data_IF_751015493936
#
_entry.id   IF_751015493936
#
_cell.length_a   1.000
_cell.length_b   1.000
_cell.length_c   1.000
_cell.angle_alpha   90.00
_cell.angle_beta   90.00
_cell.angle_gamma   90.00
#
_symmetry.space_group_name_H-M   'P 1'
#
loop_
_entity.id
_entity.type
_entity.pdbx_description
1 polymer ?
#
# COMPACT_ATOMS: atom_id res chain seq x y z
N UNK A 1 -53.60 27.26 -19.52
CA UNK A 1 -53.33 26.24 -19.53
C UNK A 1 -51.77 26.35 -18.95
N UNK A 2 -51.25 26.80 -17.97
CA UNK A 2 -50.29 26.47 -17.98
C UNK A 2 -49.71 24.99 -17.84
N UNK A 3 -48.66 24.51 -18.65
CA UNK A 3 -48.07 22.92 -18.96
C UNK A 3 -47.53 22.80 -17.70
N UNK A 4 -48.18 21.46 -17.29
CA UNK A 4 -47.87 20.79 -15.76
C UNK A 4 -46.70 20.15 -15.67
N UNK A 5 -45.41 21.23 -15.46
CA UNK A 5 -44.19 21.15 -15.57
C UNK A 5 -43.50 20.13 -14.88
N UNK A 6 -44.43 19.41 -14.16
CA UNK A 6 -44.15 18.89 -12.62
C UNK A 6 -44.19 16.82 -13.21
N UNK A 7 -44.67 16.65 -14.50
CA UNK A 7 -44.98 15.72 -14.86
C UNK A 7 -43.21 14.96 -15.29
N UNK A 8 -43.12 13.74 -14.85
CA UNK A 8 -41.73 13.19 -15.28
C UNK A 8 -41.67 12.86 -16.72
N UNK A 9 -40.56 13.20 -17.24
CA UNK A 9 -40.54 12.52 -18.92
C UNK A 9 -40.38 11.12 -18.98
N UNK A 10 -40.70 10.74 -20.06
CA UNK A 10 -39.91 8.90 -19.85
C UNK A 10 -38.81 8.17 -19.52
N UNK A 11 -38.07 9.51 -20.39
CA UNK A 11 -36.69 9.22 -19.94
C UNK A 11 -36.13 9.23 -18.36
N UNK A 12 -36.58 10.20 -17.47
CA UNK A 12 -36.61 10.62 -16.07
C UNK A 12 -37.21 9.33 -15.33
N UNK A 13 -38.26 8.78 -15.94
CA UNK A 13 -39.12 7.08 -15.45
C UNK A 13 -38.00 6.43 -15.24
N UNK A 14 -37.55 6.24 -16.66
CA UNK A 14 -36.86 5.08 -16.54
C UNK A 14 -35.36 4.91 -15.73
N UNK A 15 -34.87 6.29 -15.40
CA UNK A 15 -33.55 6.64 -14.53
C UNK A 15 -33.85 6.21 -13.13
N UNK A 16 -35.35 6.50 -12.80
CA UNK A 16 -36.08 6.14 -11.70
C UNK A 16 -36.27 4.73 -11.33
N UNK A 17 -36.57 4.35 -12.12
CA UNK A 17 -36.92 2.90 -12.02
C UNK A 17 -35.73 2.13 -12.04
N UNK A 18 -34.80 2.31 -12.64
CA UNK A 18 -33.53 1.89 -12.34
C UNK A 18 -32.83 1.90 -11.47
N UNK A 19 -32.88 3.28 -10.41
CA UNK A 19 -32.49 3.16 -9.42
C UNK A 19 -33.23 3.15 -8.26
N UNK A 20 -34.46 2.10 -8.32
CA UNK A 20 -35.75 1.59 -7.54
C UNK A 20 -34.98 0.50 -6.94
N UNK A 21 -34.53 -0.10 -8.45
CA UNK A 21 -33.70 -1.72 -8.12
C UNK A 21 -32.28 -1.71 -7.62
N UNK A 22 -32.12 -0.78 -7.25
CA UNK A 22 -30.84 -0.64 -6.53
C UNK A 22 -30.04 0.83 -6.48
N UNK A 23 -30.51 0.87 -5.07
CA UNK A 23 -30.79 2.99 -3.90
C UNK A 23 -29.47 3.38 -4.81
N UNK A 24 -28.42 2.47 -4.96
CA UNK A 24 -27.00 3.60 -5.45
C UNK A 24 -26.69 2.88 -7.05
N UNK A 25 -26.03 3.33 -7.88
CA UNK A 25 -25.47 2.83 -8.90
C UNK A 25 -24.40 4.00 -8.99
N UNK A 26 -23.16 3.62 -9.78
CA UNK A 26 -22.66 4.42 -10.57
C UNK A 26 -23.31 4.63 -12.01
N UNK A 27 -22.62 5.89 -12.48
CA UNK A 27 -23.48 6.68 -13.77
C UNK A 27 -23.19 5.48 -14.96
N UNK A 28 -22.15 4.46 -14.90
CA UNK A 28 -21.60 3.67 -15.99
C UNK A 28 -22.76 2.64 -15.91
N UNK A 29 -23.21 1.86 -14.17
CA UNK A 29 -24.21 1.46 -14.12
C UNK A 29 -25.14 1.59 -14.32
N UNK A 30 -25.33 2.80 -14.07
CA UNK A 30 -27.00 3.28 -14.30
C UNK A 30 -27.25 3.69 -15.76
N UNK A 31 -26.51 3.87 -16.65
CA UNK A 31 -26.47 3.68 -18.47
C UNK A 31 -26.78 2.02 -18.69
N UNK A 32 -25.99 0.85 -18.08
CA UNK A 32 -26.13 -0.03 -18.20
C UNK A 32 -27.88 -0.87 -18.14
N UNK A 33 -28.36 -0.11 -16.80
CA UNK A 33 -29.07 -0.80 -16.52
C UNK A 33 -30.49 -0.26 -16.59
N UNK A 34 -30.83 0.83 -17.59
CA UNK A 34 -31.64 1.83 -18.09
C UNK A 34 -31.58 1.67 -19.24
N UNK A 35 -30.61 0.68 -20.00
CA UNK A 35 -30.69 0.50 -21.44
C UNK A 35 -30.12 2.28 -21.90
N UNK A 36 -30.06 3.39 -21.29
CA UNK A 36 -29.69 4.24 -22.40
C UNK A 36 -28.22 4.82 -22.51
N UNK A 37 -27.72 5.77 -23.13
CA UNK A 37 -26.78 6.26 -23.53
C UNK A 37 -26.80 7.70 -23.49
N UNK A 38 -25.99 8.21 -22.72
CA UNK A 38 -25.50 9.97 -22.44
C UNK A 38 -26.65 10.44 -21.63
N UNK A 39 -26.86 9.92 -20.14
CA UNK A 39 -27.96 10.24 -19.32
C UNK A 39 -27.61 11.08 -18.18
N UNK A 40 -26.38 11.79 -18.57
CA UNK A 40 -26.16 12.90 -17.79
C UNK A 40 -26.91 13.94 -17.99
N UNK A 41 -27.56 14.48 -19.09
CA UNK A 41 -28.46 15.28 -18.84
C UNK A 41 -29.96 15.28 -18.33
N UNK A 42 -30.54 14.12 -18.29
CA UNK A 42 -31.52 14.01 -17.56
C UNK A 42 -31.18 13.46 -16.41
N UNK A 43 -30.20 12.93 -15.81
CA UNK A 43 -29.28 13.15 -14.89
C UNK A 43 -29.59 14.55 -13.82
N UNK A 44 -29.10 15.49 -14.65
CA UNK A 44 -28.99 16.63 -14.17
C UNK A 44 -30.45 17.21 -13.74
N UNK A 45 -31.28 17.04 -14.53
CA UNK A 45 -32.82 17.55 -14.22
C UNK A 45 -33.48 17.02 -13.15
N UNK A 46 -32.88 15.45 -13.09
CA UNK A 46 -33.85 14.31 -11.74
C UNK A 46 -33.07 15.24 -10.40
N UNK A 47 -31.69 15.85 -10.57
CA UNK A 47 -30.54 16.76 -9.47
C UNK A 47 -31.40 17.67 -9.15
N UNK A 48 -32.07 18.75 -9.93
CA UNK A 48 -32.46 19.98 -9.86
C UNK A 48 -33.46 19.88 -9.41
N UNK A 49 -34.72 18.09 -9.33
CA UNK A 49 -35.54 18.33 -9.11
C UNK A 49 -35.54 17.75 -7.66
N UNK A 50 -34.14 17.48 -7.27
CA UNK A 50 -34.32 16.81 -5.87
C UNK A 50 -34.35 15.59 -5.86
N UNK A 51 -34.95 14.86 -6.83
CA UNK A 51 -35.46 13.55 -6.89
C UNK A 51 -33.88 12.28 -6.93
N UNK A 52 -32.63 12.43 -6.74
CA UNK A 52 -31.87 11.83 -6.69
C UNK A 52 -30.42 12.96 -6.27
N UNK A 53 -29.67 12.50 -5.72
CA UNK A 53 -28.44 12.57 -4.80
C UNK A 53 -27.27 12.22 -5.00
N UNK A 54 -26.07 12.62 -5.51
CA UNK A 54 -24.65 12.27 -6.15
C UNK A 54 -24.23 12.38 -4.34
N UNK A 55 -23.56 11.13 -4.20
CA UNK A 55 -22.53 11.03 -3.07
C UNK A 55 -20.92 11.00 -4.09
N UNK A 56 -19.96 11.44 -3.70
CA UNK A 56 -18.79 11.14 -4.25
C UNK A 56 -18.22 9.91 -3.46
N UNK A 57 -18.06 8.96 -4.20
CA UNK A 57 -17.45 7.59 -3.44
C UNK A 57 -15.91 8.13 -3.86
N UNK A 58 -15.32 8.50 -2.65
CA UNK A 58 -13.88 8.29 -2.73
C UNK A 58 -13.37 6.84 -2.70
N UNK A 59 -13.44 6.04 -4.14
CA UNK A 59 -12.96 4.99 -3.84
C UNK A 59 -10.99 5.27 -3.72
N UNK A 60 -10.64 5.04 -2.45
CA UNK A 60 -8.88 4.67 -2.35
C UNK A 60 -8.48 3.85 -2.76
N UNK A 61 -8.14 3.77 -3.82
CA UNK A 61 -7.67 2.45 -4.59
C UNK A 61 -6.27 2.45 -4.11
N UNK A 62 -6.08 2.95 -2.25
CA UNK A 62 -4.69 3.26 -2.14
C UNK A 62 -4.76 1.37 -1.96
N UNK A 63 -3.39 0.95 -3.18
CA UNK A 63 -2.54 0.04 -2.81
C UNK A 63 -1.48 0.71 -1.89
N UNK A 64 -1.34 0.25 -0.09
CA UNK A 64 0.28 0.61 0.34
C UNK A 64 1.00 -0.46 -0.64
N UNK A 65 2.60 0.34 -1.17
CA UNK A 65 2.99 -0.28 -1.64
C UNK A 65 3.93 -1.17 -0.46
N UNK A 66 3.69 -2.66 -0.76
CA UNK A 66 4.52 -3.53 0.36
C UNK A 66 6.25 -4.08 -0.29
N UNK A 67 7.21 -4.26 0.78
CA UNK A 67 8.19 -4.58 0.66
C UNK A 67 8.44 -6.04 1.36
N UNK A 68 9.28 -6.76 0.86
CA UNK A 68 9.39 -7.84 1.84
C UNK A 68 10.85 -7.48 2.08
N UNK A 69 10.92 -7.53 3.78
CA UNK A 69 12.06 -7.85 4.77
C UNK A 69 12.41 -9.03 4.79
N UNK A 70 13.48 -9.55 5.55
CA UNK A 70 14.09 -11.09 6.23
C UNK A 70 14.28 -10.58 7.60
N UNK A 71 13.96 -11.52 8.72
CA UNK A 71 14.92 -11.42 9.87
C UNK A 71 15.00 -13.18 9.93
N UNK A 72 15.94 -13.09 10.80
CA UNK A 72 16.09 -14.34 11.39
C UNK A 72 15.43 -15.15 12.13
N UNK A 73 15.10 -16.53 12.31
CA UNK A 73 14.15 -17.01 13.67
C UNK A 73 14.40 -17.39 14.55
N UNK A 74 15.76 -16.59 15.17
CA UNK A 74 16.15 -16.62 16.73
C UNK A 74 15.99 -15.25 16.67
N UNK A 75 16.38 -15.04 18.29
CA UNK A 75 16.58 -13.23 18.69
C UNK A 75 17.68 -13.00 18.52
N UNK A 76 18.31 -11.68 18.96
CA UNK A 76 19.74 -10.84 19.30
C UNK A 76 20.05 -11.80 20.56
N UNK A 77 21.15 -12.26 20.65
CA UNK A 77 21.76 -12.54 22.05
C UNK A 77 21.73 -14.13 22.00
N UNK A 78 20.76 -14.87 21.51
CA UNK A 78 21.11 -16.34 21.28
C UNK A 78 22.23 -16.99 20.38
N UNK A 79 23.27 -16.61 21.67
CA UNK A 79 24.54 -17.49 20.44
C UNK A 79 24.81 -18.86 20.58
N UNK A 80 23.92 -19.58 20.86
CA UNK A 80 23.77 -21.07 20.93
C UNK A 80 23.25 -20.81 18.82
N UNK A 81 21.70 -20.56 19.01
CA UNK A 81 21.22 -20.56 17.57
C UNK A 81 22.25 -20.00 17.07
N UNK A 82 22.88 -18.78 16.88
CA UNK A 82 23.68 -18.21 15.72
C UNK A 82 24.94 -19.04 15.65
N UNK A 83 25.76 -20.21 16.62
CA UNK A 83 26.37 -21.12 16.14
C UNK A 83 25.79 -21.94 15.19
N UNK A 84 24.92 -22.88 16.02
CA UNK A 84 23.47 -23.67 14.83
C UNK A 84 23.76 -22.66 13.59
N UNK A 85 23.31 -21.69 13.48
CA UNK A 85 23.10 -21.08 11.85
C UNK A 85 24.70 -21.43 11.32
N UNK A 86 25.17 -21.01 11.94
CA UNK A 86 26.56 -21.11 10.92
C UNK A 86 27.04 -22.59 10.76
N UNK A 87 27.13 -23.52 11.19
CA UNK A 87 27.11 -24.89 11.26
C UNK A 87 26.30 -25.38 9.82
N UNK A 88 24.94 -24.89 10.14
CA UNK A 88 24.18 -25.13 9.14
C UNK A 88 24.79 -24.52 7.35
N UNK A 89 25.13 -23.80 7.84
CA UNK A 89 25.92 -23.06 6.11
C UNK A 89 27.71 -23.14 5.76
N UNK A 90 27.80 -23.89 7.21
CA UNK A 90 29.43 -24.00 6.91
C UNK A 90 29.92 -24.60 5.34
N UNK A 91 29.26 -25.47 4.98
CA UNK A 91 29.28 -26.52 3.57
C UNK A 91 28.89 -25.89 2.81
N UNK A 92 28.26 -24.68 2.37
CA UNK A 92 27.16 -23.69 1.51
C UNK A 92 28.31 -22.32 1.59
N UNK A 93 29.36 -21.96 0.98
CA UNK A 93 29.52 -20.21 1.15
C UNK A 93 28.93 -19.37 0.46
N UNK A 94 27.83 -19.90 -0.40
CA UNK A 94 26.95 -19.12 -1.45
C UNK A 94 25.77 -18.71 0.54
N UNK A 95 25.62 -19.61 1.61
CA UNK A 95 24.57 -19.09 1.86
C UNK A 95 25.49 -18.51 3.70
N UNK A 96 26.58 -19.03 3.82
CA UNK A 96 27.73 -18.45 4.73
C UNK A 96 27.59 -16.96 4.21
N UNK A 97 28.41 -16.69 3.26
CA UNK A 97 28.19 -15.12 2.78
C UNK A 97 26.71 -14.28 2.79
N UNK A 98 25.69 -15.01 2.34
CA UNK A 98 24.35 -14.48 2.65
C UNK A 98 24.23 -14.28 4.51
N UNK A 99 24.24 -15.08 5.11
CA UNK A 99 24.50 -14.87 6.46
C UNK A 99 24.80 -13.75 6.97
N UNK A 100 26.44 -13.66 6.52
CA UNK A 100 27.39 -12.64 6.83
C UNK A 100 26.40 -11.26 6.72
N UNK A 101 26.28 -11.23 5.29
CA UNK A 101 25.77 -10.00 5.04
C UNK A 101 24.52 -9.60 5.56
N UNK A 102 23.87 -10.20 6.09
CA UNK A 102 22.50 -10.02 6.78
C UNK A 102 23.04 -9.81 8.19
N UNK A 103 24.05 -10.29 9.21
CA UNK A 103 24.39 -9.80 10.16
C UNK A 103 25.14 -8.51 9.98
N UNK A 104 25.82 -7.67 9.08
CA UNK A 104 26.71 -6.92 8.90
C UNK A 104 24.89 -5.95 8.10
N UNK A 105 24.02 -5.78 7.60
CA UNK A 105 23.11 -5.01 7.69
C UNK A 105 22.40 -4.95 8.60
N UNK A 106 21.90 -6.17 9.18
CA UNK A 106 21.22 -5.63 10.54
C UNK A 106 21.52 -5.12 11.72
N UNK A 107 22.81 -4.83 11.90
CA UNK A 107 23.85 -4.65 13.25
C UNK A 107 23.32 -5.35 13.95
N UNK A 108 23.28 -7.27 13.73
CA UNK A 108 22.64 -8.25 14.66
C UNK A 108 23.85 -8.38 16.06
N UNK A 109 24.92 -7.88 15.55
CA UNK A 109 26.04 -8.00 16.63
C UNK A 109 26.13 -7.05 17.81
N UNK A 110 25.09 -5.89 17.19
CA UNK A 110 25.32 -4.77 18.02
C UNK A 110 24.19 -4.48 19.13
N UNK A 111 24.13 -5.33 20.53
CA UNK A 111 22.89 -4.74 20.96
C UNK A 111 21.81 -3.76 21.63
N UNK A 112 21.11 -3.58 21.08
CA UNK A 112 19.62 -2.51 20.82
C UNK A 112 20.21 -1.96 19.44
N UNK A 113 20.66 -2.30 18.42
CA UNK A 113 20.76 -1.01 17.03
C UNK A 113 20.27 -2.35 15.96
N UNK A 114 19.12 -3.27 16.54
CA UNK A 114 18.97 -4.32 15.67
C UNK A 114 18.08 -3.48 14.00
N UNK A 115 18.39 -3.24 13.02
CA UNK A 115 17.98 -2.78 11.67
C UNK A 115 17.25 -3.93 10.96
N UNK A 116 16.32 -3.54 10.24
CA UNK A 116 15.31 -3.95 9.26
C UNK A 116 16.02 -4.16 8.03
N UNK A 117 16.38 -5.33 7.77
CA UNK A 117 16.89 -5.82 6.27
C UNK A 117 15.78 -6.40 4.86
N UNK A 118 15.92 -5.41 4.28
CA UNK A 118 14.96 -5.27 3.07
C UNK A 118 15.97 -6.45 2.05
N UNK A 119 14.38 -7.58 1.74
CA UNK A 119 15.03 -8.50 0.77
C UNK A 119 15.82 -8.16 -0.46
N UNK A 120 15.93 -6.94 -1.05
CA UNK A 120 16.08 -6.22 -1.80
C UNK A 120 18.20 -6.03 -1.59
N UNK A 121 17.71 -5.28 -0.32
CA UNK A 121 19.56 -4.69 -0.04
C UNK A 121 20.27 -5.84 0.30
N UNK A 122 19.58 -7.42 0.89
CA UNK A 122 20.60 -8.60 1.21
C UNK A 122 20.39 -9.16 0.26
N UNK A 123 20.13 -9.20 -1.08
CA UNK A 123 20.28 -9.62 -1.95
C UNK A 123 21.50 -8.82 -2.74
N UNK A 124 21.47 -7.52 -3.13
CA UNK A 124 22.54 -6.53 -3.70
C UNK A 124 23.81 -6.69 -3.03
N UNK A 125 23.56 -7.01 -1.49
CA UNK A 125 24.74 -7.02 -0.53
C UNK A 125 25.53 -7.73 -0.81
N UNK A 126 24.85 -9.38 -0.70
CA UNK A 126 25.43 -10.28 -0.47
C UNK A 126 26.09 -11.15 -2.33
N UNK A 127 25.44 -10.34 -3.32
CA UNK A 127 25.65 -10.60 -4.82
C UNK A 127 24.90 -12.31 -4.80
N UNK A 128 24.48 -12.77 -3.79
CA UNK A 128 23.66 -14.33 -4.05
C UNK A 128 22.74 -14.11 -4.88
N UNK A 129 22.07 -15.10 -5.35
CA UNK A 129 21.09 -15.33 -6.12
C UNK A 129 19.90 -15.55 -5.11
N UNK A 130 18.41 -15.23 -5.53
CA UNK A 130 17.05 -15.54 -4.51
C UNK A 130 17.28 -16.68 -4.21
N UNK A 131 17.50 -17.66 -5.30
CA UNK A 131 17.41 -19.36 -5.28
C UNK A 131 17.67 -19.49 -3.51
N UNK A 132 19.16 -18.83 -3.28
CA UNK A 132 19.77 -19.28 -2.25
C UNK A 132 19.20 -18.85 -0.96
N UNK A 133 18.63 -17.52 -1.13
CA UNK A 133 18.01 -17.20 0.00
C UNK A 133 16.37 -17.99 0.36
N UNK A 134 15.99 -18.63 -0.85
CA UNK A 134 14.80 -19.44 -0.14
C UNK A 134 15.12 -20.48 0.26
N UNK A 135 16.71 -21.28 -0.02
CA UNK A 135 17.00 -22.47 0.93
C UNK A 135 17.32 -22.04 1.88
N UNK A 136 17.65 -20.60 2.61
CA UNK A 136 18.06 -20.08 4.07
C UNK A 136 16.52 -19.92 4.30
N UNK A 137 15.17 -19.74 3.87
CA UNK A 137 14.21 -19.96 4.50
C UNK A 137 13.58 -21.43 4.57
N UNK A 138 13.85 -22.12 3.53
CA UNK A 138 13.38 -23.85 3.84
C UNK A 138 14.15 -24.69 5.54
N UNK A 139 15.74 -23.90 5.41
CA UNK A 139 16.05 -24.72 6.14
C UNK A 139 16.06 -24.22 7.80
N UNK A 140 14.67 -22.77 7.88
CA UNK A 140 14.35 -22.18 9.13
C UNK A 140 15.20 -21.49 9.37
N UNK A 141 16.61 -20.81 8.51
CA UNK A 141 17.17 -19.80 9.47
C UNK A 141 16.68 -18.33 9.21
N UNK A 142 15.79 -17.83 8.02
CA UNK A 142 15.68 -16.77 8.03
C UNK A 142 14.50 -16.90 8.02
N UNK A 143 13.13 -15.94 8.05
CA UNK A 143 11.58 -15.66 7.56
C UNK A 143 11.42 -14.33 6.94
N UNK A 144 10.80 -14.49 5.99
CA UNK A 144 10.55 -13.52 5.10
C UNK A 144 9.09 -12.85 5.83
N UNK A 145 8.48 -11.71 5.68
CA UNK A 145 7.95 -10.88 6.48
C UNK A 145 7.36 -9.53 5.11
N UNK A 146 6.42 -9.25 4.94
CA UNK A 146 5.70 -8.20 4.27
C UNK A 146 5.60 -6.86 4.68
N UNK A 147 6.28 -5.43 5.01
CA UNK A 147 6.10 -3.90 5.43
C UNK A 147 5.48 -3.27 4.70
N UNK A 148 4.30 -2.47 4.98
CA UNK A 148 4.05 -1.41 4.37
C UNK A 148 5.23 -0.46 4.33
N UNK A 149 5.04 0.22 3.10
CA UNK A 149 6.20 1.30 2.97
C UNK A 149 5.47 2.82 2.89
N UNK A 150 5.38 3.38 3.73
CA UNK A 150 4.75 4.65 3.77
C UNK A 150 6.01 5.58 2.82
N UNK A 151 5.08 6.15 1.70
CA UNK A 151 5.70 7.46 1.18
C UNK A 151 6.06 8.95 2.10
N UNK A 152 5.94 8.65 3.26
CA UNK A 152 6.32 9.46 4.63
C UNK A 152 7.33 9.61 5.18
N UNK A 153 7.90 8.64 5.11
CA UNK A 153 9.66 7.94 5.91
C UNK A 153 10.57 8.93 5.36
N UNK A 154 10.48 9.26 4.02
CA UNK A 154 12.33 9.64 3.74
C UNK A 154 12.28 10.99 4.02
N UNK A 155 12.14 11.84 4.18
CA UNK A 155 12.05 12.95 4.59
C UNK A 155 11.95 13.17 6.30
N UNK A 156 13.13 13.27 6.99
CA UNK A 156 13.36 13.92 8.29
C UNK A 156 13.18 15.54 7.94
N UNK A 157 12.94 15.88 7.56
CA UNK A 157 12.74 17.72 7.69
C UNK A 157 13.71 17.58 8.97
N UNK A 158 14.66 18.21 9.14
CA UNK A 158 15.35 19.06 10.16
C UNK A 158 15.09 20.28 10.27
N UNK A 159 13.67 20.59 11.02
CA UNK A 159 13.59 21.95 10.99
C UNK A 159 14.53 22.85 11.49
N UNK A 160 14.64 23.62 10.48
CA UNK A 160 15.92 24.60 10.56
C UNK A 160 15.19 25.74 11.29
N UNK A 161 15.02 26.02 12.24
CA UNK A 161 14.57 27.10 13.00
C UNK A 161 15.16 27.93 11.79
N UNK A 162 13.54 29.16 12.24
CA UNK A 162 13.23 29.86 11.22
C UNK A 162 14.09 30.92 11.50
N UNK A 163 15.14 31.71 10.78
CA UNK A 163 16.18 32.71 11.03
C UNK A 163 15.19 33.73 11.59
N UNK A 164 15.42 34.72 12.80
CA UNK A 164 14.92 35.53 13.47
C UNK A 164 14.09 36.67 12.18
N UNK A 165 13.26 36.91 11.81
CA UNK A 165 12.55 38.46 10.95
C UNK A 165 13.59 39.29 11.60
N UNK A 166 14.20 39.67 9.94
CA UNK A 166 15.13 41.39 9.87
C UNK A 166 14.44 42.39 10.26
N UNK A 167 14.80 43.19 10.74
CA UNK A 167 14.22 44.26 11.62
C UNK A 167 13.32 45.20 10.74
N UNK A 168 13.36 44.98 9.55
CA UNK A 168 12.46 45.62 8.33
C UNK A 168 11.21 44.54 8.26
N UNK A 169 10.75 43.75 8.85
CA UNK A 169 9.92 43.25 8.61
C UNK A 169 8.90 42.98 10.11
N UNK A 170 9.62 43.52 10.99
CA UNK A 170 8.51 44.20 12.15
C UNK A 170 7.60 45.50 11.65
#
# INVERSE_FOLDING_TARGET
EEPDDNRLKEREWMLLAALGKKSRMTVQELEKESGMRNILPTLRVLLEREAVFVSEQLKTNYRPKTETYIRLTFQQGDDAALRHAFECVKQAKKQEMMLLSFLDLSLFMQKGKLREVSRKSLLDRSGVSSAVLGAMVEKGLFEPYKKEISRFETDVYTVQEAAPLSDAQQ
#
